data_IF_693343168685
#
_entry.id   IF_693343168685
#
_cell.length_a   1.000
_cell.length_b   1.000
_cell.length_c   1.000
_cell.angle_alpha   90.00
_cell.angle_beta   90.00
_cell.angle_gamma   90.00
#
_symmetry.space_group_name_H-M   'P 1'
#
loop_
_entity.id
_entity.type
_entity.pdbx_description
1 polymer ?
#
# COMPACT_ATOMS: atom_id res chain seq x y z
N UNK A 1 -10.63 23.03 6.79
CA UNK A 1 -9.33 21.91 6.42
C UNK A 1 -10.13 20.41 5.78
N UNK A 2 -9.91 20.23 5.11
CA UNK A 2 -10.31 18.56 4.74
C UNK A 2 -9.55 17.70 5.40
N UNK A 3 -10.24 16.42 5.34
CA UNK A 3 -9.61 15.50 6.06
C UNK A 3 -8.57 14.66 5.81
N UNK A 4 -8.42 14.92 4.21
CA UNK A 4 -7.13 14.39 3.51
C UNK A 4 -5.69 15.28 3.75
N UNK A 5 -6.24 16.47 3.78
CA UNK A 5 -5.25 17.43 4.22
C UNK A 5 -4.58 17.20 5.42
N UNK A 6 -5.70 17.07 6.42
CA UNK A 6 -5.18 16.95 7.95
C UNK A 6 -4.29 15.53 7.69
N UNK A 7 -4.80 14.06 6.98
CA UNK A 7 -3.77 12.87 6.45
C UNK A 7 -2.64 13.26 6.26
N UNK A 8 -2.70 13.88 5.40
CA UNK A 8 -1.23 14.41 4.82
C UNK A 8 -0.28 15.33 5.91
N UNK A 9 -1.10 16.42 6.62
CA UNK A 9 -0.62 16.76 7.22
C UNK A 9 0.41 16.38 8.52
N UNK A 10 -0.78 15.21 9.29
CA UNK A 10 0.08 13.85 9.99
C UNK A 10 1.35 13.36 9.37
N UNK A 11 0.97 12.37 8.27
CA UNK A 11 2.22 12.09 7.43
C UNK A 11 3.27 12.44 7.31
N UNK A 12 3.01 13.74 7.15
CA UNK A 12 4.46 14.81 6.98
C UNK A 12 5.44 14.86 8.38
N UNK A 13 4.55 15.28 9.44
CA UNK A 13 5.41 15.13 10.95
C UNK A 13 5.83 13.73 10.81
N UNK A 14 5.55 12.74 10.89
CA UNK A 14 5.68 11.47 11.34
C UNK A 14 6.87 10.92 10.21
N UNK A 15 6.80 11.10 8.90
CA UNK A 15 7.86 10.92 7.93
C UNK A 15 9.25 11.92 8.02
N UNK A 16 9.24 12.96 8.53
CA UNK A 16 10.08 13.81 9.12
C UNK A 16 10.90 13.64 10.58
N UNK A 17 9.97 12.39 10.72
CA UNK A 17 11.10 11.86 12.54
C UNK A 17 11.95 11.22 11.76
N UNK A 18 13.63 11.34 12.09
CA UNK A 18 14.83 10.82 12.21
C UNK A 18 14.53 9.54 11.80
N UNK A 19 15.33 8.74 10.70
CA UNK A 19 15.25 7.81 10.76
C UNK A 19 16.88 6.75 11.26
N UNK A 20 16.81 6.70 12.24
CA UNK A 20 17.90 5.97 13.16
C UNK A 20 18.27 4.86 12.30
N UNK A 21 19.62 4.64 12.19
CA UNK A 21 20.34 4.09 11.20
C UNK A 21 20.03 2.37 11.91
N UNK A 22 20.05 2.45 13.13
CA UNK A 22 20.13 1.47 14.25
C UNK A 22 18.36 0.33 14.23
N UNK A 23 16.94 1.32 13.60
CA UNK A 23 16.41 1.05 13.67
C UNK A 23 15.42 -0.12 12.69
N UNK A 24 15.00 -1.14 12.83
CA UNK A 24 14.68 -2.44 12.24
C UNK A 24 13.67 -1.43 11.21
N UNK A 25 13.27 -1.90 10.16
CA UNK A 25 12.27 -1.87 8.42
C UNK A 25 11.46 -1.77 9.71
N UNK A 26 10.30 -2.14 10.69
CA UNK A 26 9.12 -2.50 10.84
C UNK A 26 8.84 -1.46 11.59
N UNK A 27 9.85 -0.79 12.09
CA UNK A 27 10.12 0.30 12.81
C UNK A 27 10.23 1.91 12.11
N UNK A 28 10.25 1.44 10.83
CA UNK A 28 9.70 2.70 10.24
C UNK A 28 8.45 2.94 9.00
N UNK A 29 7.45 2.38 9.80
CA UNK A 29 6.37 2.16 8.87
C UNK A 29 5.51 2.64 9.45
N UNK A 30 4.69 4.05 7.97
CA UNK A 30 3.73 4.87 8.94
C UNK A 30 2.76 4.15 8.16
N UNK A 31 1.51 4.06 8.77
CA UNK A 31 0.26 4.10 8.77
C UNK A 31 -1.00 5.25 8.64
N UNK A 32 -1.33 5.09 7.34
CA UNK A 32 -2.47 6.48 6.79
C UNK A 32 -3.37 5.36 6.54
N UNK A 33 -4.75 5.55 8.09
CA UNK A 33 -6.04 5.27 7.98
C UNK A 33 -7.13 6.32 7.66
N UNK A 34 -7.53 6.22 7.01
CA UNK A 34 -8.79 7.33 5.99
C UNK A 34 -10.16 6.37 6.12
N UNK A 35 -11.29 7.22 6.21
CA UNK A 35 -12.48 7.05 5.87
C UNK A 35 -12.71 6.00 3.93
N UNK A 36 -12.95 5.13 3.59
CA UNK A 36 -13.64 4.51 2.47
C UNK A 36 -14.24 5.46 1.26
N UNK A 37 -15.32 6.51 1.63
CA UNK A 37 -15.38 7.97 1.16
C UNK A 37 -14.86 8.90 0.48
N UNK A 38 -13.57 8.91 1.20
CA UNK A 38 -12.56 9.84 0.94
C UNK A 38 -11.11 9.21 -0.45
N UNK A 39 -11.66 7.86 -0.81
CA UNK A 39 -10.92 7.11 -1.71
C UNK A 39 -10.67 7.78 -2.92
N UNK A 40 -11.49 8.35 -3.61
CA UNK A 40 -11.10 9.28 -4.47
C UNK A 40 -10.20 10.20 -4.45
N UNK A 41 -10.76 10.99 -3.28
CA UNK A 41 -9.83 12.14 -3.12
C UNK A 41 -8.37 11.87 -2.41
N UNK A 42 -8.58 10.92 -1.67
CA UNK A 42 -6.95 10.66 -1.27
C UNK A 42 -6.10 10.26 -3.40
N UNK A 43 -6.61 9.30 -3.82
CA UNK A 43 -5.87 8.91 -5.12
C UNK A 43 -5.60 10.47 -5.58
N UNK A 44 -6.37 11.20 -5.85
CA UNK A 44 -6.24 12.67 -6.49
C UNK A 44 -4.92 13.39 -5.82
N UNK A 45 -4.22 12.94 -4.34
CA UNK A 45 -3.44 13.82 -3.83
C UNK A 45 -2.45 12.93 -3.59
N UNK A 46 -2.10 11.96 -3.92
CA UNK A 46 -1.28 10.51 -4.10
C UNK A 46 -0.01 11.41 -4.11
N UNK A 47 0.43 12.83 -4.68
CA UNK A 47 1.49 12.93 -5.55
C UNK A 47 1.88 14.08 -3.91
N UNK A 48 0.83 14.60 -3.14
CA UNK A 48 0.97 15.53 -2.14
C UNK A 48 2.25 14.80 -0.85
N UNK A 49 2.06 13.30 -0.88
CA UNK A 49 2.47 12.54 0.25
C UNK A 49 4.11 12.44 -0.24
N UNK A 50 4.22 12.03 -2.22
CA UNK A 50 5.61 12.37 -2.74
C UNK A 50 5.90 13.62 -2.36
N UNK A 51 5.47 15.10 -2.89
CA UNK A 51 6.33 16.11 -2.22
C UNK A 51 6.77 15.90 -0.41
N UNK A 52 5.53 15.64 0.53
CA UNK A 52 5.89 15.22 1.69
C UNK A 52 7.21 15.12 2.10
N UNK A 53 7.49 14.00 1.48
CA UNK A 53 8.72 12.72 1.78
C UNK A 53 9.83 13.21 1.28
N UNK A 54 9.65 13.46 -0.09
CA UNK A 54 11.25 14.57 -0.56
C UNK A 54 11.04 15.67 0.07
N UNK A 55 10.52 16.31 0.44
CA UNK A 55 10.72 17.42 1.29
C UNK A 55 11.24 17.59 2.84
N UNK A 56 11.69 16.17 2.99
CA UNK A 56 12.17 15.61 4.23
C UNK A 56 13.52 14.97 3.90
N UNK A 57 14.24 15.11 2.42
CA UNK A 57 15.02 13.92 2.14
C UNK A 57 15.39 12.69 2.00
N UNK A 58 13.57 11.91 1.72
CA UNK A 58 13.02 10.43 1.32
C UNK A 58 12.72 10.55 0.15
N UNK A 59 13.47 9.44 -0.53
CA UNK A 59 13.03 9.04 -1.73
C UNK A 59 11.65 8.22 -1.85
N UNK A 60 11.11 8.56 -2.85
CA UNK A 60 9.51 8.16 -2.74
C UNK A 60 9.05 7.18 -4.52
N UNK A 61 8.70 5.98 -3.89
CA UNK A 61 8.35 5.07 -4.93
C UNK A 61 6.85 4.75 -4.56
N UNK A 62 5.66 4.90 -5.58
CA UNK A 62 4.18 4.05 -5.71
C UNK A 62 4.04 2.94 -6.00
N UNK A 63 4.00 1.92 -4.93
CA UNK A 63 3.18 0.69 -5.11
C UNK A 63 1.56 0.39 -5.16
N UNK A 64 0.71 0.55 -5.92
CA UNK A 64 -0.55 0.56 -5.53
C UNK A 64 -0.78 -1.02 -5.62
N UNK A 65 -1.29 -1.73 -4.59
CA UNK A 65 -1.91 -2.57 -4.09
C UNK A 65 -3.13 -2.86 -5.00
N UNK A 66 -3.89 -1.74 -4.71
CA UNK A 66 -5.41 -2.15 -5.29
C UNK A 66 -6.11 -3.44 -6.45
N UNK A 67 -5.28 -3.16 -7.18
CA UNK A 67 -5.49 -4.60 -8.40
C UNK A 67 -4.98 -5.54 -8.53
N UNK A 68 -4.06 -6.21 -7.45
CA UNK A 68 -2.85 -6.97 -7.18
C UNK A 68 -3.93 -8.14 -7.26
N UNK A 69 -4.91 -8.01 -5.76
CA UNK A 69 -5.74 -9.13 -5.71
C UNK A 69 -6.29 -9.88 -6.91
N UNK A 70 -7.31 -8.66 -7.24
CA UNK A 70 -7.77 -9.19 -8.50
C UNK A 70 -7.01 -9.42 -9.42
N UNK A 71 -6.37 -9.09 -9.96
CA UNK A 71 -5.41 -9.67 -10.78
C UNK A 71 -4.56 -11.36 -10.69
N UNK A 72 -4.28 -11.10 -9.39
CA UNK A 72 -3.90 -12.76 -9.00
C UNK A 72 -4.65 -13.44 -8.93
N UNK A 73 -6.43 -13.77 -8.35
CA UNK A 73 -6.96 -14.40 -8.30
C UNK A 73 -7.64 -15.12 -9.35
N UNK A 74 -7.75 -13.92 -10.27
CA UNK A 74 -8.21 -14.49 -12.08
C UNK A 74 -6.95 -15.12 -12.92
N UNK A 75 -6.05 -14.88 -11.68
CA UNK A 75 -5.07 -15.57 -13.00
C UNK A 75 -4.73 -17.41 -12.33
N UNK A 76 -5.66 -17.83 -10.88
CA UNK A 76 -5.62 -19.05 -10.56
C UNK A 76 -6.12 -19.90 -11.51
N UNK A 77 -5.62 -21.41 -11.57
CA UNK A 77 -6.13 -22.08 -12.70
C UNK A 77 -7.28 -22.37 -12.17
N UNK A 78 -8.02 -22.42 -11.06
CA UNK A 78 -9.57 -22.85 -10.38
C UNK A 78 -9.97 -21.34 -9.72
N UNK A 79 -9.69 -20.24 -10.96
CA UNK A 79 -10.68 -19.38 -10.11
C UNK A 79 -12.36 -18.98 -10.41
N UNK A 80 -12.63 -19.26 -11.10
CA UNK A 80 -14.35 -19.54 -11.37
C UNK A 80 -14.72 -20.54 -10.67
N UNK A 81 -13.94 -21.51 -9.99
CA UNK A 81 -14.36 -22.41 -8.78
C UNK A 81 -14.18 -21.67 -7.79
N UNK A 82 -13.16 -20.66 -7.41
CA UNK A 82 -13.16 -20.01 -6.12
C UNK A 82 -14.16 -18.76 -5.73
N UNK A 83 -14.34 -18.30 -7.14
CA UNK A 83 -15.93 -17.41 -6.96
C UNK A 83 -17.04 -17.79 -6.52
N UNK A 84 -17.18 -18.96 -6.72
CA UNK A 84 -18.34 -19.90 -6.85
C UNK A 84 -18.51 -20.24 -5.26
N UNK A 85 -17.39 -20.64 -4.85
CA UNK A 85 -17.23 -20.87 -3.18
C UNK A 85 -16.05 -20.01 -2.87
N UNK A 86 -16.41 -19.43 -2.53
CA UNK A 86 -15.39 -17.92 -1.07
C UNK A 86 -14.81 -18.90 -0.66
N UNK A 87 -15.56 -20.06 0.20
CA UNK A 87 -15.03 -20.68 1.68
C UNK A 87 -13.91 -21.22 1.29
N UNK A 88 -13.35 -22.09 0.11
CA UNK A 88 -12.36 -22.33 -0.38
C UNK A 88 -11.06 -21.07 -0.41
N UNK A 89 -11.29 -20.01 -0.51
CA UNK A 89 -10.01 -18.62 -0.41
C UNK A 89 -8.98 -19.07 0.65
N UNK A 90 -9.33 -18.86 2.45
CA UNK A 90 -8.23 -19.64 2.85
C UNK A 90 -7.52 -19.89 2.47
N UNK A 91 -7.34 -21.37 1.91
CA UNK A 91 -6.07 -22.42 1.42
C UNK A 91 -5.31 -22.00 0.60
N UNK A 92 -5.80 -21.14 0.02
CA UNK A 92 -5.15 -20.10 -1.38
C UNK A 92 -4.28 -18.93 -0.53
N UNK A 93 -5.30 -18.00 -0.05
CA UNK A 93 -4.91 -16.95 0.56
C UNK A 93 -2.90 -16.70 0.75
N UNK A 94 -2.42 -17.48 1.39
CA UNK A 94 -1.01 -17.82 1.78
C UNK A 94 -0.05 -17.79 0.61
N UNK A 95 -0.81 -17.81 -0.46
CA UNK A 95 0.16 -17.51 -2.00
C UNK A 95 0.23 -16.64 -2.35
N UNK A 96 -0.53 -15.64 -2.35
CA UNK A 96 -1.20 -14.17 -2.31
C UNK A 96 0.06 -13.22 -1.97
N UNK A 97 0.79 -13.34 -0.55
CA UNK A 97 1.85 -13.02 -0.34
C UNK A 97 3.16 -13.20 -1.07
N UNK A 98 3.37 -13.97 -1.41
CA UNK A 98 4.12 -14.80 -2.92
C UNK A 98 3.96 -13.82 -3.35
N UNK A 99 2.88 -13.64 -4.46
CA UNK A 99 2.87 -13.06 -5.30
C UNK A 99 3.11 -11.81 -5.07
N UNK A 100 2.82 -10.94 -3.93
CA UNK A 100 2.70 -9.62 -3.94
C UNK A 100 4.46 -9.36 -3.38
N UNK A 101 5.27 -10.20 -3.13
CA UNK A 101 6.64 -10.39 -2.97
C UNK A 101 7.31 -10.41 -4.45
N UNK A 102 7.18 -10.67 -5.32
CA UNK A 102 7.14 -11.09 -7.18
C UNK A 102 7.04 -9.49 -7.21
N UNK A 103 5.42 -9.50 -7.29
CA UNK A 103 5.47 -8.36 -8.31
C UNK A 103 6.33 -6.91 -7.53
N UNK A 104 6.00 -6.92 -6.33
CA UNK A 104 7.06 -5.68 -5.73
C UNK A 104 8.87 -5.42 -5.72
N UNK A 105 9.25 -6.58 -5.89
CA UNK A 105 10.59 -7.18 -5.92
C UNK A 105 10.75 -6.79 -7.71
N UNK A 106 9.71 -7.11 -8.38
CA UNK A 106 10.33 -6.33 -9.76
C UNK A 106 9.31 -5.21 -10.40
N UNK A 107 8.79 -4.55 -9.17
CA UNK A 107 8.45 -3.73 -9.41
C UNK A 107 10.29 -2.49 -8.93
N UNK A 108 10.85 -3.22 -7.88
CA UNK A 108 12.03 -2.35 -7.38
C UNK A 108 13.06 -2.17 -8.63
N UNK A 109 13.01 -2.96 -9.65
CA UNK A 109 14.72 -3.32 -10.56
C UNK A 109 14.71 -2.71 -11.48
#
# INVERSE_FOLDING_TARGET
MSRIKRLIQSYSKYVAVPWRNDAAAAQRVIFCVYNETEELRLRAKIDEFEIATRAVGHEWALFDLTDTFPNWIASQRYAKSYFQKPGLLPTLLPKYLTYIETEFTTFMQ
#
